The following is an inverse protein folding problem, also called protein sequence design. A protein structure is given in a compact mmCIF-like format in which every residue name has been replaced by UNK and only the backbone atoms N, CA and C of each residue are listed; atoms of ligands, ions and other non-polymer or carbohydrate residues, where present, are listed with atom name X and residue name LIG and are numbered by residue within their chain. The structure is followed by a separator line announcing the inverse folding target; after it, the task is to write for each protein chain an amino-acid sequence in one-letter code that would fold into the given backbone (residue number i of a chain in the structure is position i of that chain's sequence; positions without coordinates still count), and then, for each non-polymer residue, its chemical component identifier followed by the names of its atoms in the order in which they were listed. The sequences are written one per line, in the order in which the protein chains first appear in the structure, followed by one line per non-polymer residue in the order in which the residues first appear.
data_IF_866220127930
#
_entry.id   IF_866220127930
#
_cell.length_a   1.000
_cell.length_b   1.000
_cell.length_c   1.000
_cell.angle_alpha   90.00
_cell.angle_beta   90.00
_cell.angle_gamma   90.00
#
_symmetry.space_group_name_H-M   'P 1'
#
loop_
_entity.id
_entity.type
_entity.pdbx_description
1 polymer ?
#
# COMPACT_ATOMS: atom_id res chain seq x y z
N UNK A 1 -80.06 -21.36 2.57
CA UNK A 1 -80.52 -20.08 1.91
C UNK A 1 -79.83 -18.68 2.54
N UNK A 2 -79.08 -18.07 1.46
CA UNK A 2 -79.21 -16.47 1.96
C UNK A 2 -79.28 -15.71 3.39
N UNK A 3 -78.63 -14.47 3.67
CA UNK A 3 -77.45 -13.94 3.68
C UNK A 3 -77.52 -12.40 4.27
N UNK A 4 -76.00 -12.23 4.52
CA UNK A 4 -75.11 -10.76 4.76
C UNK A 4 -76.25 -9.84 5.57
N UNK A 5 -75.40 -9.80 6.33
CA UNK A 5 -74.95 -7.90 6.87
C UNK A 5 -73.91 -7.47 6.64
N UNK A 6 -74.46 -6.20 5.88
CA UNK A 6 -72.30 -5.47 5.66
C UNK A 6 -72.52 -4.57 6.31
N UNK A 7 -71.15 -4.58 6.96
CA UNK A 7 -70.44 -3.50 7.44
C UNK A 7 -69.30 -3.29 6.77
N UNK A 8 -69.25 -2.36 5.70
CA UNK A 8 -67.83 -1.51 4.74
C UNK A 8 -67.81 -0.01 4.92
N UNK A 9 -67.09 0.48 5.70
CA UNK A 9 -66.33 1.93 5.22
C UNK A 9 -65.65 2.03 5.81
N UNK A 10 -64.66 3.08 5.04
CA UNK A 10 -62.97 3.65 5.56
C UNK A 10 -62.02 2.94 5.84
N UNK A 11 -61.16 2.64 5.61
CA UNK A 11 -59.48 3.06 5.47
C UNK A 11 -59.20 3.62 4.23
N UNK A 12 -59.16 4.82 4.27
CA UNK A 12 -58.11 5.96 3.57
C UNK A 12 -57.45 5.49 2.49
N UNK A 13 -57.30 6.00 1.50
CA UNK A 13 -56.12 5.97 0.47
C UNK A 13 -54.47 6.29 0.87
N UNK A 14 -53.68 5.33 0.71
CA UNK A 14 -52.04 5.85 0.93
C UNK A 14 -51.78 5.17 0.02
N UNK A 15 -51.75 5.81 -1.34
CA UNK A 15 -50.80 5.03 -2.63
C UNK A 15 -49.55 6.03 -2.90
N UNK A 16 -48.60 5.48 -3.12
CA UNK A 16 -47.15 6.06 -3.11
C UNK A 16 -46.95 7.45 -2.74
N UNK A 17 -45.91 6.71 -2.19
CA UNK A 17 -44.57 7.84 -2.09
C UNK A 17 -43.85 6.19 -1.22
N UNK A 18 -42.87 5.40 -1.92
CA UNK A 18 -42.21 4.92 -1.55
C UNK A 18 -40.91 5.43 -2.66
N UNK A 19 -40.75 6.34 -1.75
CA UNK A 19 -39.33 7.09 -2.00
C UNK A 19 -38.52 6.26 -2.48
N UNK A 20 -37.98 5.97 -3.74
CA UNK A 20 -36.88 5.47 -3.79
C UNK A 20 -35.65 6.54 -3.64
N UNK A 21 -35.11 6.48 -2.08
CA UNK A 21 -33.91 6.64 -2.10
C UNK A 21 -32.89 5.97 -2.31
N UNK A 22 -32.83 5.71 -3.60
CA UNK A 22 -31.36 5.75 -3.97
C UNK A 22 -30.33 5.24 -3.09
N UNK A 23 -29.60 4.44 -2.68
CA UNK A 23 -28.53 4.55 -2.00
C UNK A 23 -27.85 4.06 -3.66
N UNK A 24 -27.18 5.70 -3.49
CA UNK A 24 -25.82 5.87 -3.96
C UNK A 24 -25.06 4.97 -3.70
N UNK A 25 -24.78 3.39 -3.80
CA UNK A 25 -23.84 2.70 -2.77
C UNK A 25 -22.72 3.29 -3.91
N UNK A 26 -21.88 4.09 -3.34
CA UNK A 26 -20.50 4.37 -3.66
C UNK A 26 -20.02 3.07 -3.73
N UNK A 27 -19.80 2.98 -5.17
CA UNK A 27 -19.53 1.61 -5.63
C UNK A 27 -17.84 1.07 -4.88
N UNK A 28 -17.80 0.88 -3.73
CA UNK A 28 -16.89 0.24 -3.27
C UNK A 28 -16.78 -0.97 -4.04
N UNK A 29 -15.73 -1.25 -4.58
CA UNK A 29 -15.44 -2.33 -5.32
C UNK A 29 -15.46 -3.89 -4.30
N UNK A 30 -15.79 -4.42 -4.57
CA UNK A 30 -16.20 -5.74 -3.47
C UNK A 30 -14.81 -6.62 -3.51
N UNK A 31 -14.30 -7.02 -2.53
CA UNK A 31 -12.79 -7.63 -2.15
C UNK A 31 -13.03 -9.21 -3.14
N UNK A 32 -11.63 -9.64 -4.07
CA UNK A 32 -11.94 -10.45 -4.95
C UNK A 32 -11.44 -11.17 -3.65
N UNK A 33 -11.90 -12.35 -3.28
CA UNK A 33 -11.24 -13.31 -2.59
C UNK A 33 -10.63 -14.69 -3.57
N UNK A 34 -9.89 -15.16 -2.98
CA UNK A 34 -8.71 -16.70 -3.37
C UNK A 34 -9.42 -17.28 -2.72
N UNK A 35 -8.66 -18.67 -3.29
CA UNK A 35 -8.93 -19.94 -2.70
C UNK A 35 -8.25 -20.52 -1.54
N UNK A 36 -6.99 -19.13 -1.13
CA UNK A 36 -6.30 -19.39 -0.14
C UNK A 36 -6.72 -19.06 1.38
N UNK A 37 -6.25 -19.57 2.48
CA UNK A 37 -6.48 -19.14 3.74
C UNK A 37 -4.99 -19.14 4.74
N UNK A 38 -5.01 -17.90 5.45
CA UNK A 38 -3.84 -18.01 6.52
C UNK A 38 -4.24 -18.10 7.63
N UNK A 39 -3.55 -19.12 7.88
CA UNK A 39 -4.23 -20.08 9.53
C UNK A 39 -2.87 -19.63 10.31
N UNK A 40 -3.23 -19.56 11.33
CA UNK A 40 -2.70 -19.27 12.99
C UNK A 40 -2.31 -20.51 13.69
N UNK A 41 -1.94 -21.29 13.46
CA UNK A 41 -1.29 -23.18 14.57
C UNK A 41 -0.21 -23.09 15.07
N UNK A 42 -0.28 -22.31 16.42
CA UNK A 42 0.64 -22.40 17.26
C UNK A 42 1.78 -23.74 17.50
N UNK A 43 1.01 -24.43 17.52
CA UNK A 43 1.60 -25.73 17.87
C UNK A 43 2.39 -26.35 16.73
N UNK A 44 2.36 -26.26 15.27
CA UNK A 44 3.44 -26.34 14.76
C UNK A 44 2.56 -26.86 13.10
N UNK A 45 3.79 -27.59 12.58
CA UNK A 45 3.66 -27.97 11.17
C UNK A 45 2.60 -29.07 11.05
N UNK A 46 3.06 -29.90 11.79
CA UNK A 46 2.82 -31.22 12.10
C UNK A 46 0.88 -31.08 12.13
N UNK A 47 0.69 -30.47 12.52
CA UNK A 47 -1.06 -30.12 13.29
C UNK A 47 -1.38 -29.13 12.24
N UNK A 48 -0.58 -28.05 11.60
CA UNK A 48 -1.63 -27.77 10.74
C UNK A 48 -1.28 -28.25 8.79
N UNK A 49 -0.41 -29.60 8.89
CA UNK A 49 -1.09 -30.43 8.22
C UNK A 49 -2.15 -31.53 8.37
N UNK A 50 -2.13 -31.91 9.51
CA UNK A 50 -3.36 -32.52 9.92
C UNK A 50 -4.52 -31.91 9.72
N UNK A 51 -4.70 -30.48 10.10
CA UNK A 51 -6.00 -29.63 9.68
C UNK A 51 -6.38 -29.60 8.41
N UNK A 52 -5.62 -29.30 7.94
CA UNK A 52 -5.52 -29.16 6.53
C UNK A 52 -6.18 -30.36 5.79
N UNK A 53 -5.70 -31.39 5.46
CA UNK A 53 -6.19 -32.77 5.18
C UNK A 53 -7.29 -33.05 5.70
N UNK A 54 -7.22 -33.02 6.98
CA UNK A 54 -8.73 -33.21 7.63
C UNK A 54 -10.10 -32.23 6.81
N UNK A 55 -9.78 -31.02 6.58
CA UNK A 55 -10.93 -30.55 5.98
C UNK A 55 -10.91 -29.95 4.47
N UNK A 56 -9.96 -30.92 3.74
CA UNK A 56 -9.58 -31.05 2.42
C UNK A 56 -8.88 -29.58 1.71
N UNK A 57 -8.24 -29.01 2.34
CA UNK A 57 -7.29 -28.10 2.10
C UNK A 57 -5.71 -28.84 1.91
N UNK A 58 -5.12 -28.20 1.51
CA UNK A 58 -3.78 -28.51 0.89
C UNK A 58 -2.80 -27.58 1.67
N UNK A 59 -1.98 -27.57 2.95
CA UNK A 59 -0.52 -26.75 3.55
C UNK A 59 0.23 -26.58 2.45
N UNK A 60 0.11 -25.26 2.01
CA UNK A 60 1.56 -24.96 1.24
C UNK A 60 2.26 -24.52 1.97
N UNK A 61 2.77 -24.25 3.42
CA UNK A 61 3.75 -24.01 4.03
C UNK A 61 3.58 -22.83 5.10
N UNK A 62 4.46 -22.75 5.79
CA UNK A 62 4.93 -21.66 6.42
C UNK A 62 4.82 -20.18 5.77
N UNK A 63 3.94 -18.98 6.25
CA UNK A 63 4.11 -17.67 5.89
C UNK A 63 5.46 -17.00 6.09
N UNK A 64 6.40 -17.05 5.18
CA UNK A 64 7.65 -16.50 5.43
C UNK A 64 8.15 -16.70 7.15
N UNK A 65 8.88 -15.86 7.34
CA UNK A 65 9.35 -16.06 8.86
C UNK A 65 8.43 -16.30 10.17
N UNK A 66 7.37 -15.79 9.49
CA UNK A 66 5.69 -16.14 10.41
C UNK A 66 5.70 -17.30 11.29
N UNK A 67 6.90 -17.68 12.19
CA UNK A 67 6.09 -18.85 13.10
C UNK A 67 4.73 -18.72 13.19
N UNK A 68 4.66 -20.59 13.21
CA UNK A 68 3.26 -20.64 13.60
C UNK A 68 2.00 -20.50 12.02
N UNK A 69 2.14 -19.59 11.50
CA UNK A 69 0.97 -19.28 10.56
C UNK A 69 1.81 -19.72 8.84
N UNK A 70 0.57 -20.63 8.63
CA UNK A 70 0.52 -21.30 7.67
C UNK A 70 -0.51 -20.71 6.67
N UNK A 71 0.14 -20.88 5.03
CA UNK A 71 -0.87 -20.96 3.88
C UNK A 71 -1.81 -21.93 3.43
N UNK A 72 -3.14 -22.06 3.99
CA UNK A 72 -3.97 -23.28 3.29
C UNK A 72 -4.18 -22.69 1.96
N UNK A 73 -4.24 -23.97 0.79
CA UNK A 73 -5.45 -23.60 -0.38
C UNK A 73 -6.47 -24.88 -0.35
N UNK A 74 -7.18 -24.22 -0.90
CA UNK A 74 -8.36 -25.25 -1.35
C UNK A 74 -8.96 -25.48 -2.15
N UNK A 75 -8.55 -26.57 -2.93
CA UNK A 75 -8.44 -27.27 -4.42
C UNK A 75 -9.42 -27.18 -5.20
N UNK A 76 -10.73 -27.21 -4.57
CA UNK A 76 -11.82 -26.69 -5.09
C UNK A 76 -12.95 -25.39 -4.96
N UNK A 77 -12.15 -24.43 -4.72
CA UNK A 77 -13.14 -23.28 -4.70
C UNK A 77 -12.44 -22.50 -5.68
N UNK A 78 -13.03 -21.60 -6.35
CA UNK A 78 -12.46 -21.05 -7.29
C UNK A 78 -11.57 -19.80 -7.35
N UNK A 79 -10.42 -20.17 -7.95
CA UNK A 79 -9.20 -19.21 -7.49
C UNK A 79 -9.58 -17.77 -6.98
N UNK A 80 -10.80 -17.39 -7.99
CA UNK A 80 -11.70 -15.89 -7.71
C UNK A 80 -13.01 -15.58 -7.56
N UNK A 81 -13.06 -15.29 -6.45
CA UNK A 81 -14.61 -15.33 -5.65
C UNK A 81 -14.96 -13.96 -5.26
N UNK A 82 -16.59 -13.47 -5.80
CA UNK A 82 -16.90 -12.08 -5.52
C UNK A 82 -17.26 -12.52 -3.91
N UNK A 83 -17.49 -13.66 -3.63
CA UNK A 83 -18.34 -13.93 -2.23
C UNK A 83 -17.67 -14.82 -1.48
N UNK A 84 -17.51 -14.42 -0.13
CA UNK A 84 -16.51 -14.95 0.82
C UNK A 84 -16.96 -16.39 1.37
N UNK A 85 -15.94 -17.30 1.42
CA UNK A 85 -16.32 -18.87 1.88
C UNK A 85 -16.67 -19.05 3.38
N UNK A 86 -18.14 -19.06 3.35
CA UNK A 86 -18.47 -19.59 4.68
C UNK A 86 -18.30 -20.80 5.36
N UNK A 87 -18.70 -21.65 4.76
CA UNK A 87 -18.11 -23.46 4.91
C UNK A 87 -16.82 -23.68 5.52
N UNK A 88 -16.10 -23.04 4.53
CA UNK A 88 -14.52 -22.96 5.51
C UNK A 88 -14.24 -22.22 6.39
N UNK A 89 -15.26 -21.10 6.67
CA UNK A 89 -14.66 -20.62 7.86
C UNK A 89 -15.22 -21.07 8.77
N UNK A 90 -16.60 -21.81 8.64
CA UNK A 90 -17.16 -22.31 9.76
C UNK A 90 -16.48 -23.54 10.28
N UNK A 91 -15.21 -24.17 9.19
CA UNK A 91 -14.60 -25.47 9.74
C UNK A 91 -13.44 -25.41 10.06
N UNK A 92 -12.66 -23.82 10.15
CA UNK A 92 -11.35 -23.91 10.62
C UNK A 92 -12.04 -22.55 11.77
N UNK A 93 -12.77 -21.99 11.85
CA UNK A 93 -13.52 -21.68 13.56
C UNK A 93 -13.35 -22.83 14.76
N UNK A 94 -14.35 -23.56 13.92
CA UNK A 94 -14.26 -24.71 15.03
C UNK A 94 -13.11 -25.90 15.18
N UNK A 95 -11.77 -25.34 14.96
CA UNK A 95 -10.54 -26.03 15.43
C UNK A 95 -9.77 -25.71 16.48
N UNK A 96 -9.99 -26.39 17.25
CA UNK A 96 -9.50 -25.67 18.85
C UNK A 96 -8.04 -25.20 18.63
N UNK A 97 -7.08 -25.92 18.26
CA UNK A 97 -6.03 -25.28 17.51
C UNK A 97 -5.40 -24.09 16.36
N UNK A 98 -6.65 -23.95 16.13
CA UNK A 98 -6.50 -22.61 15.02
C UNK A 98 -6.85 -21.57 16.02
N UNK A 99 -6.19 -20.54 16.01
CA UNK A 99 -6.43 -19.67 16.97
C UNK A 99 -6.83 -17.97 16.35
N UNK A 100 -6.64 -18.25 14.62
CA UNK A 100 -6.89 -17.33 13.86
C UNK A 100 -6.60 -17.71 12.52
N UNK A 101 -7.69 -16.91 11.89
CA UNK A 101 -7.41 -17.28 9.91
C UNK A 101 -8.17 -15.96 9.38
N UNK A 102 -7.56 -16.19 8.61
CA UNK A 102 -8.45 -15.08 6.99
C UNK A 102 -8.29 -15.66 5.98
N UNK A 103 -9.08 -15.47 5.28
CA UNK A 103 -9.25 -15.75 3.87
C UNK A 103 -8.96 -14.76 2.89
N UNK A 104 -7.81 -15.10 2.15
CA UNK A 104 -6.94 -14.00 1.17
C UNK A 104 -7.71 -13.47 0.22
N UNK A 105 -7.57 -12.08 -0.15
CA UNK A 105 -8.33 -11.32 -1.15
C UNK A 105 -6.91 -10.38 -2.08
N UNK A 106 -7.53 -10.30 -3.22
CA UNK A 106 -6.91 -9.52 -4.13
C UNK A 106 -6.42 -8.04 -3.20
N UNK A 107 -5.18 -7.48 -3.30
CA UNK A 107 -5.42 -6.07 -2.54
C UNK A 107 -4.95 -5.25 -4.20
N UNK A 108 -5.80 -4.09 -4.19
CA UNK A 108 -5.60 -3.49 -6.07
C UNK A 108 -4.50 -2.23 -5.34
N UNK A 109 -3.12 -2.30 -6.01
CA UNK A 109 -2.53 -1.27 -6.12
C UNK A 109 -2.94 0.13 -6.49
N UNK A 110 -2.72 1.21 -6.11
CA UNK A 110 -3.32 2.56 -6.74
C UNK A 110 -1.74 3.01 -6.32
N UNK A 111 -1.23 3.55 -7.78
CA UNK A 111 -0.18 4.09 -8.10
C UNK A 111 -0.17 5.62 -7.77
N UNK A 112 0.48 6.00 -7.51
CA UNK A 112 0.55 7.53 -7.11
C UNK A 112 1.27 8.10 -8.75
N UNK A 113 -0.13 8.77 -9.27
CA UNK A 113 0.12 9.09 -10.27
C UNK A 113 1.22 10.33 -10.78
N UNK A 114 1.73 10.65 -11.10
CA UNK A 114 2.60 12.01 -11.50
C UNK A 114 1.78 12.28 -12.48
N UNK A 115 0.83 12.44 -12.77
CA UNK A 115 0.22 13.56 -14.01
C UNK A 115 -0.20 14.80 -13.32
N UNK A 116 0.37 15.52 -12.48
CA UNK A 116 0.17 16.84 -12.01
C UNK A 116 0.77 17.56 -13.35
N UNK A 117 -0.34 17.97 -14.24
CA UNK A 117 0.30 18.98 -15.52
C UNK A 117 1.20 20.23 -15.32
N UNK A 118 0.71 20.82 -14.17
CA UNK A 118 2.41 21.44 -14.04
C UNK A 118 3.08 21.55 -12.67
N UNK A 119 2.92 20.08 -12.66
CA UNK A 119 4.49 19.38 -11.94
C UNK A 119 5.67 19.01 -13.26
N UNK A 120 6.85 19.52 -13.15
CA UNK A 120 7.70 19.27 -13.84
C UNK A 120 8.42 18.10 -13.57
N UNK A 121 8.03 17.19 -15.11
CA UNK A 121 8.88 15.84 -14.71
C UNK A 121 10.25 15.67 -14.09
N UNK A 122 10.63 14.51 -13.65
CA UNK A 122 12.17 14.25 -13.56
C UNK A 122 13.40 15.06 -14.24
N UNK A 123 12.79 15.24 -16.00
CA UNK A 123 13.44 15.35 -16.39
C UNK A 123 13.46 16.87 -17.38
N UNK A 124 12.55 17.60 -16.58
CA UNK A 124 12.06 18.90 -17.44
C UNK A 124 12.60 19.84 -16.17
N UNK A 125 13.10 19.73 -14.89
CA UNK A 125 13.63 20.75 -13.41
C UNK A 125 14.60 21.70 -14.35
N UNK A 126 15.36 20.74 -15.13
CA UNK A 126 16.58 21.61 -16.15
C UNK A 126 15.72 22.80 -16.35
N UNK A 127 14.89 22.73 -17.17
CA UNK A 127 14.33 24.02 -18.02
C UNK A 127 13.53 24.98 -17.30
N UNK A 128 12.95 24.66 -16.17
CA UNK A 128 12.35 25.29 -14.85
C UNK A 128 12.99 26.49 -14.62
N UNK A 129 14.15 26.33 -14.31
CA UNK A 129 15.04 27.34 -13.76
C UNK A 129 15.43 28.12 -14.82
N UNK A 130 15.85 27.57 -15.98
CA UNK A 130 16.19 28.50 -17.40
C UNK A 130 15.15 29.46 -17.28
N UNK A 131 13.86 29.36 -17.26
CA UNK A 131 12.66 30.45 -17.80
C UNK A 131 12.86 31.29 -16.56
N UNK A 132 12.90 30.89 -15.16
CA UNK A 132 13.09 31.60 -13.90
C UNK A 132 14.15 33.03 -14.19
N UNK A 133 15.47 32.93 -15.19
CA UNK A 133 16.47 33.71 -15.28
C UNK A 133 16.08 35.39 -15.76
N UNK A 134 15.20 35.60 -16.04
CA UNK A 134 14.67 36.82 -16.16
C UNK A 134 13.88 37.29 -15.39
N UNK A 135 14.17 37.53 -13.93
CA UNK A 135 13.77 38.58 -13.12
C UNK A 135 14.54 39.47 -12.53
N UNK A 136 15.18 40.38 -13.59
CA UNK A 136 15.25 41.48 -13.11
C UNK A 136 14.74 43.05 -13.66
N UNK A 137 14.50 42.38 -11.92
CA UNK A 137 13.54 44.18 -11.80
C UNK A 137 12.55 44.11 -10.57
N UNK A 138 12.58 42.98 -9.34
CA UNK A 138 12.02 43.59 -8.66
C UNK A 138 12.93 43.52 -6.85
N UNK A 139 13.28 45.32 -7.14
CA UNK A 139 14.49 45.32 -5.16
C UNK A 139 13.25 45.02 -4.23
N UNK A 140 13.12 43.86 -3.65
CA UNK A 140 12.46 43.57 -2.24
C UNK A 140 13.74 42.71 -1.63
N UNK A 141 14.16 42.98 -0.49
CA UNK A 141 15.01 42.20 -0.14
C UNK A 141 14.28 40.48 0.24
N UNK A 142 14.18 40.09 0.09
CA UNK A 142 13.64 38.40 0.34
C UNK A 142 15.28 37.38 -0.28
N UNK A 143 16.11 38.28 1.00
CA UNK A 143 17.21 37.12 1.02
C UNK A 143 16.74 35.53 1.88
N UNK A 144 16.80 34.43 0.96
CA UNK A 144 16.09 33.11 1.37
C UNK A 144 17.73 32.68 1.88
N UNK A 145 17.92 33.46 2.95
CA UNK A 145 19.04 32.81 4.38
C UNK A 145 18.47 31.87 4.41
N UNK A 146 18.95 30.19 3.63
CA UNK A 146 18.91 29.12 4.05
C UNK A 146 19.41 29.45 5.38
N UNK A 147 18.21 28.71 6.37
CA UNK A 147 18.32 28.88 8.09
C UNK A 147 19.56 28.04 8.30
N UNK A 148 20.38 28.64 8.48
CA UNK A 148 21.59 28.15 9.44
C UNK A 148 22.67 27.31 8.62
N UNK A 149 22.46 26.97 7.15
CA UNK A 149 23.70 26.74 6.20
C UNK A 149 24.31 27.64 5.25
N UNK A 150 25.23 27.68 5.59
CA UNK A 150 26.58 28.37 4.85
C UNK A 150 26.31 27.14 3.68
N UNK A 151 25.98 27.54 2.63
CA UNK A 151 25.95 27.03 1.17
C UNK A 151 27.32 26.18 0.59
N UNK A 152 27.42 25.25 0.39
CA UNK A 152 28.30 24.38 -0.38
C UNK A 152 29.24 23.73 0.52
N UNK A 153 29.85 23.37 2.39
CA UNK A 153 30.67 22.44 2.28
C UNK A 153 29.90 21.79 3.49
N UNK A 154 29.35 20.86 3.51
CA UNK A 154 28.23 19.81 3.94
C UNK A 154 27.70 18.81 3.26
N UNK A 155 26.86 19.25 1.94
CA UNK A 155 26.65 18.72 1.02
C UNK A 155 26.68 19.32 -0.36
N UNK A 156 27.78 18.48 -0.89
CA UNK A 156 28.37 18.79 -2.06
C UNK A 156 27.22 18.18 -3.36
N UNK A 157 26.07 17.88 -3.18
CA UNK A 157 25.40 17.12 -4.07
C UNK A 157 24.44 18.40 -4.81
N UNK A 158 24.60 18.71 -6.02
CA UNK A 158 25.08 19.61 -7.44
C UNK A 158 22.93 19.64 -7.27
N UNK A 159 22.60 18.73 -6.89
CA UNK A 159 20.47 18.91 -7.07
C UNK A 159 20.30 19.17 -5.81
N UNK A 160 21.23 19.67 -4.66
CA UNK A 160 20.47 20.04 -3.10
C UNK A 160 19.75 20.90 -3.09
N UNK A 161 19.78 22.08 -4.09
CA UNK A 161 19.07 23.24 -4.07
C UNK A 161 18.19 22.92 -4.92
N UNK A 162 17.50 21.87 -5.62
CA UNK A 162 16.51 21.15 -6.13
C UNK A 162 15.49 20.60 -4.88
N UNK A 163 15.84 19.92 -3.58
CA UNK A 163 15.28 19.17 -2.78
C UNK A 163 14.71 20.26 -1.77
N UNK A 164 13.74 21.00 -1.77
CA UNK A 164 12.55 22.07 -0.72
C UNK A 164 12.73 21.20 0.10
N UNK A 165 12.31 20.00 0.98
CA UNK A 165 11.62 19.60 1.55
C UNK A 165 13.01 19.43 2.76
N UNK A 166 14.03 19.43 2.37
CA UNK A 166 15.73 19.67 3.05
C UNK A 166 16.20 21.39 3.71
N UNK A 167 15.81 22.00 2.50
CA UNK A 167 16.45 23.74 2.83
C UNK A 167 15.86 24.45 2.91
N UNK A 168 14.41 24.28 3.13
CA UNK A 168 13.70 25.77 3.24
C UNK A 168 13.01 26.30 2.08
N UNK A 169 13.16 25.31 1.33
CA UNK A 169 12.90 26.45 -0.57
C UNK A 169 11.11 25.87 -1.01
N UNK A 170 10.59 25.49 0.19
CA UNK A 170 9.15 25.61 -0.12
C UNK A 170 8.43 26.86 0.01
N UNK A 171 7.12 27.01 -0.23
CA UNK A 171 6.55 28.25 0.13
C UNK A 171 6.84 28.57 1.57
N UNK A 172 6.85 29.55 2.10
CA UNK A 172 6.44 30.14 3.40
C UNK A 172 8.20 29.46 3.92
N UNK A 173 8.84 28.93 3.17
CA UNK A 173 10.18 28.38 4.08
C UNK A 173 9.82 26.74 5.04
N UNK A 174 8.71 26.26 4.29
CA UNK A 174 8.63 24.92 4.99
C UNK A 174 9.31 23.81 4.53
N UNK A 175 9.98 23.46 5.65
CA UNK A 175 10.96 22.12 5.25
C UNK A 175 10.92 20.67 6.89
N UNK A 176 12.14 19.99 6.29
CA UNK A 176 11.37 19.04 7.70
C UNK A 176 12.68 19.65 8.92
N UNK A 177 13.46 20.74 8.47
CA UNK A 177 14.12 21.34 10.15
C UNK A 177 15.11 20.05 9.92
N UNK A 178 15.81 19.49 9.22
CA UNK A 178 16.83 18.19 9.99
C UNK A 178 18.23 19.03 10.03
N UNK A 179 18.84 19.71 9.59
CA UNK A 179 20.25 21.07 9.06
C UNK A 179 20.81 20.61 10.69
N UNK A 180 19.90 20.97 11.78
CA UNK A 180 20.40 21.12 13.38
C UNK A 180 20.54 19.37 13.89
N UNK A 181 20.19 18.48 13.46
CA UNK A 181 19.92 17.18 13.79
C UNK A 181 21.60 16.68 13.25
N UNK A 182 21.68 16.61 11.58
CA UNK A 182 22.95 16.67 10.67
C UNK A 182 24.07 17.85 11.65
N UNK A 183 23.94 18.71 11.85
CA UNK A 183 24.94 19.54 12.69
C UNK A 183 25.85 19.17 13.87
N UNK A 184 24.75 17.79 14.66
CA UNK A 184 25.05 17.15 16.15
C UNK A 184 25.63 16.26 15.46
N UNK A 185 25.79 15.45 13.95
CA UNK A 185 26.24 14.47 13.65
C UNK A 185 25.02 13.52 13.89
N UNK A 186 23.93 13.64 13.92
CA UNK A 186 22.72 12.44 13.90
C UNK A 186 22.38 12.53 12.40
N UNK A 187 23.00 11.22 12.26
CA UNK A 187 22.53 11.03 10.42
C UNK A 187 21.95 9.88 10.02
N UNK A 188 21.58 9.38 10.71
CA UNK A 188 20.74 7.81 10.69
C UNK A 188 22.17 6.44 10.44
N UNK A 189 23.44 7.28 10.31
CA UNK A 189 24.34 5.73 10.34
C UNK A 189 23.78 5.07 11.13
N UNK A 190 23.97 3.38 11.13
CA UNK A 190 23.82 2.13 12.00
C UNK A 190 22.18 1.72 11.97
N UNK A 191 21.37 2.94 11.10
CA UNK A 191 20.19 2.35 11.15
C UNK A 191 19.83 1.68 9.82
N UNK A 192 19.23 0.18 9.24
CA UNK A 192 18.41 -0.16 8.57
C UNK A 192 17.37 0.44 8.29
N UNK A 193 16.89 0.68 7.06
CA UNK A 193 15.52 0.76 7.02
C UNK A 193 14.69 -0.10 5.26
N UNK A 194 13.89 -1.06 5.44
CA UNK A 194 13.74 -1.65 4.62
C UNK A 194 12.37 -0.77 3.91
N UNK A 195 12.23 -0.92 2.81
CA UNK A 195 11.36 -0.53 1.76
C UNK A 195 10.60 -1.54 1.28
N UNK A 196 9.27 -1.43 1.10
CA UNK A 196 8.24 -2.36 0.24
C UNK A 196 7.59 -1.68 -0.55
N UNK A 197 8.43 -2.09 -1.90
CA UNK A 197 8.39 -1.53 -2.85
C UNK A 197 8.13 -1.93 -4.61
N UNK A 198 8.21 -1.94 -5.39
CA UNK A 198 8.73 -2.61 -7.15
C UNK A 198 10.81 -2.66 -7.41
N UNK A 199 11.34 -2.15 -5.92
CA UNK A 199 12.48 -2.96 -6.33
C UNK A 199 13.44 -1.21 -6.00
N UNK A 200 14.83 -1.82 -5.79
CA UNK A 200 15.91 -0.62 -5.91
C UNK A 200 16.73 -0.72 -6.75
N UNK A 201 17.45 0.24 -7.66
CA UNK A 201 18.38 0.16 -8.15
C UNK A 201 19.91 0.78 -7.28
N UNK A 202 20.07 -1.21 -6.76
CA UNK A 202 21.68 -1.41 -6.31
C UNK A 202 22.69 -0.33 -6.50
N UNK A 203 22.90 -0.38 -8.21
CA UNK A 203 24.23 0.26 -8.68
C UNK A 203 24.04 1.72 -8.55
N UNK A 204 22.93 2.29 -8.36
CA UNK A 204 22.91 3.90 -8.43
C UNK A 204 23.64 4.20 -7.58
N UNK A 205 24.66 5.58 -8.22
CA UNK A 205 25.69 6.13 -7.67
C UNK A 205 24.97 6.94 -6.04
N UNK A 206 23.63 7.19 -6.11
CA UNK A 206 23.49 7.28 -4.53
C UNK A 206 23.04 6.58 -3.74
N UNK A 207 23.01 5.27 -4.07
CA UNK A 207 22.22 4.29 -3.25
C UNK A 207 23.73 2.96 -3.10
N UNK A 208 24.36 2.79 -4.07
CA UNK A 208 25.17 2.01 -3.76
C UNK A 208 25.97 1.98 -2.96
N UNK A 209 26.25 3.01 -2.02
CA UNK A 209 27.19 2.94 -1.13
C UNK A 209 26.27 3.04 0.13
N UNK A 210 24.98 3.35 0.51
CA UNK A 210 23.90 2.63 1.48
C UNK A 210 23.21 1.69 1.32
N UNK A 211 23.31 0.77 0.32
CA UNK A 211 22.32 -0.27 0.16
C UNK A 211 23.11 -1.41 0.79
N UNK A 212 22.11 -2.28 1.18
CA UNK A 212 22.21 -3.27 2.85
C UNK A 212 21.47 -4.64 1.82
N UNK A 213 22.80 -5.44 1.15
CA UNK A 213 21.71 -6.87 0.45
C UNK A 213 21.41 -8.13 1.69
N UNK A 214 21.86 -7.82 2.86
CA UNK A 214 21.42 -9.00 4.16
C UNK A 214 19.96 -7.65 4.46
N UNK A 215 19.46 -7.08 4.20
CA UNK A 215 18.23 -6.37 4.40
C UNK A 215 17.23 -6.71 3.21
N UNK A 216 17.64 -7.04 2.31
CA UNK A 216 17.01 -6.98 0.82
C UNK A 216 16.60 -8.22 0.54
N UNK A 217 15.30 -8.16 -0.08
CA UNK A 217 14.22 -9.38 -0.83
C UNK A 217 13.52 -9.02 -1.82
N UNK A 218 13.81 -9.56 -2.65
CA UNK A 218 12.53 -9.90 -3.85
C UNK A 218 11.81 -10.82 -3.87
N UNK A 219 10.37 -10.33 -3.48
CA UNK A 219 9.62 -11.77 -2.82
C UNK A 219 8.69 -11.86 -4.03
N UNK A 220 8.54 -11.20 -4.81
CA UNK A 220 8.23 -11.19 -6.56
C UNK A 220 8.51 -12.92 -7.22
N UNK A 221 10.54 -12.68 -7.35
CA UNK A 221 10.62 -13.71 -7.66
C UNK A 221 11.61 -14.46 -6.78
N UNK A 222 11.35 -14.44 -5.69
CA UNK A 222 12.24 -15.11 -4.16
C UNK A 222 13.50 -15.09 -4.29
N UNK A 223 14.19 -13.85 -5.11
CA UNK A 223 15.26 -14.33 -5.20
C UNK A 223 15.89 -12.64 -4.24
N UNK A 224 17.58 -12.81 -4.41
CA UNK A 224 18.24 -11.74 -3.51
C UNK A 224 18.06 -10.18 -4.24
N UNK A 225 17.92 -10.18 -5.48
CA UNK A 225 18.23 -9.09 -6.16
C UNK A 225 16.72 -8.05 -6.56
N UNK A 226 17.18 -6.84 -5.70
CA UNK A 226 15.92 -6.20 -5.90
C UNK A 226 15.88 -5.17 -6.98
N UNK A 227 16.43 -5.63 -7.81
CA UNK A 227 16.83 -5.11 -9.41
C UNK A 227 15.45 -4.60 -9.74
N UNK A 228 15.10 -2.93 -10.09
CA UNK A 228 13.41 -3.02 -10.71
C UNK A 228 13.83 -4.27 -12.17
N UNK A 229 12.66 -5.07 -12.39
CA UNK A 229 12.63 -5.71 -13.78
C UNK A 229 11.65 -4.71 -14.67
N UNK A 230 12.46 -4.09 -15.76
CA UNK A 230 11.45 -3.03 -16.58
C UNK A 230 10.48 -4.22 -17.21
N UNK A 231 9.60 -4.71 -17.30
CA UNK A 231 8.47 -5.43 -17.75
C UNK A 231 7.25 -5.05 -17.50
N UNK A 232 7.28 -4.48 -18.32
CA UNK A 232 5.81 -3.64 -18.57
C UNK A 232 4.25 -4.49 -18.74
N UNK A 233 4.50 -5.76 -17.79
CA UNK A 233 3.24 -6.17 -17.70
C UNK A 233 2.66 -5.87 -16.67
N UNK A 234 1.46 -5.43 -16.68
CA UNK A 234 0.88 -5.02 -15.33
C UNK A 234 -0.14 -6.63 -14.41
N UNK A 235 0.67 -7.75 -14.76
CA UNK A 235 0.35 -8.84 -13.95
C UNK A 235 1.20 -9.27 -12.84
N UNK A 236 0.96 -8.83 -11.70
CA UNK A 236 2.02 -9.33 -10.41
C UNK A 236 0.21 -10.36 -10.05
N UNK A 237 0.15 -12.05 -10.43
CA UNK A 237 -0.29 -13.07 -9.91
C UNK A 237 -0.18 -13.05 -8.24
N UNK A 238 -0.80 -12.70 -7.50
CA UNK A 238 -0.76 -13.29 -5.84
C UNK A 238 -1.79 -14.22 -6.04
#
# INVERSE_FOLDING_TARGET
MKCEASVGLCVVVLNCLVSVLGLQQSGRSQPVYLNHFAVHVPSGDADADEIAARHGFVNIGQIGSLKGFYLLEHSRVRKRSVSHSDEHHRKLSAESKVVWFQQQHEKKRHKRDFSDPNFPSFGDFQSLFQSHGNLQGLTGQHHNRYRGIGPLNIFPDPLFKEQWYLNGGAKDGYDMNISPAWQKGYTGKGVVVSILDDGIQTNHPDLAQNYDSEASTDINDNDSDPMPRDNGSLSLSL
#
